data_IF_225110476852
#
_entry.id   IF_225110476852
#
_cell.length_a   1.000
_cell.length_b   1.000
_cell.length_c   1.000
_cell.angle_alpha   90.00
_cell.angle_beta   90.00
_cell.angle_gamma   90.00
#
_symmetry.space_group_name_H-M   'P 1'
#
loop_
_entity.id
_entity.type
_entity.pdbx_description
1 polymer ?
#
# COMPACT_ATOMS: atom_id res chain seq x y z
N UNK A 1 0.23 -8.67 5.38
CA UNK A 1 -0.15 -7.47 5.84
C UNK A 1 -1.17 -6.52 5.16
N UNK A 2 -2.58 -6.13 5.46
CA UNK A 2 -3.19 -5.16 5.21
C UNK A 2 -2.56 -3.28 4.91
N UNK A 3 -2.38 -2.85 3.84
CA UNK A 3 -2.18 -1.32 3.37
C UNK A 3 -3.25 -0.52 3.13
N UNK A 4 -3.87 0.39 2.94
CA UNK A 4 -3.96 1.60 2.12
C UNK A 4 -3.48 3.34 2.09
N UNK A 5 -3.33 3.34 1.27
CA UNK A 5 -2.95 4.64 1.24
C UNK A 5 -3.81 5.77 0.93
N UNK A 6 -4.29 7.12 1.24
CA UNK A 6 -5.03 8.00 0.28
C UNK A 6 -5.67 7.73 -0.91
N UNK A 7 -6.48 7.46 -1.52
CA UNK A 7 -7.29 7.93 -3.08
C UNK A 7 -7.25 9.32 -3.60
N UNK A 8 -6.90 9.11 -4.43
CA UNK A 8 -7.38 10.38 -5.43
C UNK A 8 -5.54 11.45 -5.13
N UNK A 9 -4.39 11.17 -4.31
CA UNK A 9 -3.33 11.63 -4.32
C UNK A 9 -2.52 10.80 -5.03
N UNK A 10 -1.96 11.07 -6.24
CA UNK A 10 -0.91 10.25 -6.97
C UNK A 10 0.25 10.08 -6.25
N UNK A 11 0.84 8.35 -6.53
CA UNK A 11 2.06 7.90 -5.85
C UNK A 11 1.68 7.14 -4.54
N UNK A 12 0.48 7.98 -3.82
CA UNK A 12 0.30 7.22 -2.41
C UNK A 12 -0.52 6.44 -1.77
N UNK A 13 0.42 5.09 -2.80
CA UNK A 13 -0.22 3.79 -2.55
C UNK A 13 -0.25 2.87 -1.23
N UNK A 14 0.25 3.15 -0.41
CA UNK A 14 0.53 2.50 0.40
C UNK A 14 0.38 3.58 2.30
N UNK A 15 -0.17 3.27 3.69
CA UNK A 15 -0.17 4.25 4.08
C UNK A 15 0.95 4.37 4.99
N UNK A 16 1.02 5.51 5.60
CA UNK A 16 2.58 5.74 6.36
C UNK A 16 2.37 4.41 7.34
N UNK A 17 1.98 4.47 8.40
CA UNK A 17 1.85 3.36 9.37
C UNK A 17 2.63 2.00 8.25
N UNK A 18 2.00 1.08 7.80
CA UNK A 18 2.31 0.39 6.70
C UNK A 18 3.81 0.45 6.16
N UNK A 19 4.39 1.62 5.78
CA UNK A 19 5.58 2.14 5.32
C UNK A 19 6.54 2.02 6.41
N UNK A 20 6.66 2.60 7.66
CA UNK A 20 7.44 2.66 8.82
C UNK A 20 7.62 1.09 9.31
N UNK A 21 6.20 0.62 9.49
CA UNK A 21 6.70 -1.01 9.65
C UNK A 21 7.21 -1.44 8.69
N UNK A 22 7.39 -1.65 7.68
CA UNK A 22 8.22 -2.21 6.78
C UNK A 22 9.08 -1.87 6.06
N UNK A 23 9.71 -0.79 6.95
CA UNK A 23 11.31 -0.11 7.51
C UNK A 23 11.89 -0.91 8.06
N UNK A 24 10.97 -1.54 9.29
CA UNK A 24 11.67 -2.15 10.25
C UNK A 24 12.13 -3.42 10.85
N UNK A 25 10.92 -4.43 10.07
CA UNK A 25 10.64 -5.69 10.43
C UNK A 25 11.89 -6.48 9.05
N UNK A 26 12.23 -7.59 9.92
CA UNK A 26 13.16 -8.11 9.51
C UNK A 26 12.88 -10.09 8.93
N UNK A 27 11.72 -9.95 8.71
CA UNK A 27 10.61 -11.07 8.15
C UNK A 27 9.97 -10.62 6.61
N UNK A 28 9.68 -12.11 5.97
CA UNK A 28 8.87 -11.37 4.31
C UNK A 28 7.31 -11.51 4.88
N UNK A 29 7.21 -10.39 3.89
CA UNK A 29 5.61 -10.01 4.15
C UNK A 29 5.25 -9.91 3.08
N UNK A 30 3.99 -10.67 3.04
CA UNK A 30 2.57 -10.53 1.95
C UNK A 30 1.90 -9.53 2.74
N UNK A 31 1.67 -8.35 1.48
CA UNK A 31 0.61 -7.15 1.15
C UNK A 31 -0.32 -7.40 0.24
N UNK A 32 -1.88 -7.36 1.27
CA UNK A 32 -3.08 -7.24 0.47
C UNK A 32 -3.17 -6.25 0.53
N UNK A 33 -4.65 -5.82 -0.56
CA UNK A 33 -5.48 -4.44 -0.66
C UNK A 33 -6.73 -5.13 -0.27
N UNK A 34 -7.95 -4.22 0.48
CA UNK A 34 -9.24 -5.14 0.52
C UNK A 34 -9.85 -5.07 -0.66
N UNK A 35 -11.01 -5.86 -0.58
CA UNK A 35 -11.66 -6.00 -2.11
C UNK A 35 -12.76 -4.31 -2.33
N UNK A 36 -12.03 -4.25 -3.60
CA UNK A 36 -12.69 -3.17 -4.39
C UNK A 36 -11.83 -2.25 -4.43
N UNK A 37 -10.60 -2.26 -3.85
CA UNK A 37 -9.16 -1.11 -4.25
C UNK A 37 -9.06 -1.02 -5.57
N UNK A 38 -9.09 -0.15 -6.29
CA UNK A 38 -8.88 0.53 -7.34
C UNK A 38 -7.40 1.44 -7.61
N UNK A 39 -6.57 0.34 -8.88
CA UNK A 39 -5.52 0.78 -8.55
C UNK A 39 -5.05 2.54 -9.38
N UNK A 40 -4.48 3.62 -8.70
CA UNK A 40 -4.52 4.75 -9.96
C UNK A 40 -3.80 4.82 -10.53
N UNK A 41 -2.81 3.62 -11.16
CA UNK A 41 -1.92 3.24 -12.00
C UNK A 41 -2.58 2.28 -13.40
N UNK A 42 -2.75 3.35 -14.09
CA UNK A 42 -2.66 2.44 -15.92
C UNK A 42 -2.00 2.18 -16.13
N UNK A 43 -1.79 1.57 -17.02
CA UNK A 43 -1.39 0.80 -18.49
C UNK A 43 -1.24 1.78 -19.42
N UNK A 44 -0.48 2.16 -20.59
CA UNK A 44 -0.40 3.21 -21.82
C UNK A 44 -0.60 2.09 -22.64
#
# INVERSE_FOLDING_TARGET
>A
MGSVGRSGIPGLLIGNKAEKLLNSINCTVLTVKPDGFKTPVTLD
#
